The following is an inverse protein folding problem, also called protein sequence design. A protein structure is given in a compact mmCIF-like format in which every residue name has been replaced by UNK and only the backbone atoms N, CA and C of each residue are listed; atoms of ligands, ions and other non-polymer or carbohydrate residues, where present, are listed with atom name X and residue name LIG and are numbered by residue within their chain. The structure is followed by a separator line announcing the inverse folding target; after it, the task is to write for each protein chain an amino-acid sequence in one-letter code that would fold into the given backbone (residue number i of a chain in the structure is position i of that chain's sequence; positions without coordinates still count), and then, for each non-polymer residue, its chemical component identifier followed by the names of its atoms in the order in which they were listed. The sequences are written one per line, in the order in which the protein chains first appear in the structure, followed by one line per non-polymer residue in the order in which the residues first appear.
data_IF_110589142846
#
_entry.id   IF_110589142846
#
_cell.length_a   1.000
_cell.length_b   1.000
_cell.length_c   1.000
_cell.angle_alpha   90.00
_cell.angle_beta   90.00
_cell.angle_gamma   90.00
#
_symmetry.space_group_name_H-M   'P 1'
#
loop_
_entity.id
_entity.type
_entity.pdbx_description
1 polymer ?
#
# COMPACT_ATOMS: atom_id res chain seq x y z
N UNK A 1 -7.48 -15.08 4.78
CA UNK A 1 -6.46 -13.96 4.99
C UNK A 1 -6.84 -12.69 5.29
N UNK A 2 -7.56 -12.18 3.96
CA UNK A 2 -8.03 -10.83 3.58
C UNK A 2 -9.23 -10.13 4.50
N UNK A 3 -10.49 -10.80 4.93
CA UNK A 3 -11.05 -10.97 6.12
C UNK A 3 -10.33 -10.02 7.34
N UNK A 4 -9.34 -10.99 7.81
CA UNK A 4 -8.58 -10.64 8.94
C UNK A 4 -7.71 -10.14 9.37
N UNK A 5 -7.45 -9.71 8.13
CA UNK A 5 -6.76 -8.38 7.86
C UNK A 5 -7.29 -7.16 7.58
N UNK A 6 -8.57 -6.89 6.68
CA UNK A 6 -9.55 -5.61 6.79
C UNK A 6 -10.44 -5.30 7.72
N UNK A 7 -10.86 -6.77 8.78
CA UNK A 7 -11.04 -6.61 10.00
C UNK A 7 -10.09 -5.87 11.29
N UNK A 8 -8.48 -6.28 11.13
CA UNK A 8 -7.73 -5.63 11.68
C UNK A 8 -7.36 -4.03 11.57
N UNK A 9 -7.07 -3.82 10.15
CA UNK A 9 -7.46 -2.26 10.05
C UNK A 9 -8.18 -1.93 10.34
N UNK A 10 -10.05 -2.46 10.44
CA UNK A 10 -10.68 -1.85 10.94
C UNK A 10 -11.10 -1.25 12.12
N UNK A 11 -9.94 -1.85 13.34
CA UNK A 11 -9.83 -1.64 14.83
C UNK A 11 -8.53 -0.76 14.70
N UNK A 12 -7.75 -0.73 13.80
CA UNK A 12 -6.39 -0.11 14.30
C UNK A 12 -6.52 1.83 14.22
N UNK A 13 -7.17 1.88 13.87
CA UNK A 13 -7.25 3.69 13.76
C UNK A 13 -9.03 4.09 14.31
N UNK A 14 -9.66 2.97 14.90
CA UNK A 14 -10.98 3.96 15.30
C UNK A 14 -11.44 3.16 16.68
N UNK A 15 -11.80 3.84 17.45
CA UNK A 15 -12.50 3.27 19.08
C UNK A 15 -13.94 3.68 19.04
N UNK A 16 -14.81 2.94 19.18
CA UNK A 16 -16.17 2.91 19.00
C UNK A 16 -16.93 1.68 19.06
N UNK A 17 -18.18 1.83 19.32
CA UNK A 17 -19.33 0.56 19.19
C UNK A 17 -19.62 0.43 17.76
N UNK A 18 -20.03 -0.76 17.25
CA UNK A 18 -20.56 -0.53 15.85
C UNK A 18 -21.80 -0.25 15.92
N UNK A 19 -22.91 -0.02 16.95
CA UNK A 19 -23.93 0.76 17.11
C UNK A 19 -23.94 2.29 17.58
N UNK A 20 -23.31 2.82 17.12
CA UNK A 20 -22.81 4.19 17.75
C UNK A 20 -22.21 4.97 16.68
N UNK A 21 -22.04 6.14 16.61
CA UNK A 21 -21.11 6.60 15.99
C UNK A 21 -19.35 6.56 17.02
N UNK A 22 -18.60 6.82 16.07
CA UNK A 22 -17.21 6.62 16.52
C UNK A 22 -16.87 7.73 17.62
N UNK A 23 -16.25 6.83 18.59
CA UNK A 23 -16.04 8.13 19.64
C UNK A 23 -14.51 8.78 19.44
N UNK A 24 -13.70 8.03 18.68
CA UNK A 24 -12.60 8.78 17.88
C UNK A 24 -12.35 8.12 16.80
N UNK A 25 -11.74 8.19 15.60
CA UNK A 25 -11.19 8.32 14.53
C UNK A 25 -9.95 8.72 14.11
N UNK A 26 -9.08 7.98 13.35
CA UNK A 26 -8.29 9.02 12.89
C UNK A 26 -8.09 9.49 11.57
N UNK A 27 -7.99 10.69 10.95
CA UNK A 27 -8.76 11.14 9.95
C UNK A 27 -8.06 9.93 8.69
N UNK A 28 -7.05 9.44 8.34
CA UNK A 28 -6.03 8.58 7.53
C UNK A 28 -7.12 6.88 7.75
N UNK A 29 -7.71 6.78 8.54
CA UNK A 29 -8.24 5.37 8.62
C UNK A 29 -9.11 4.77 7.50
N UNK A 30 -10.05 5.66 7.05
CA UNK A 30 -11.25 5.28 5.93
C UNK A 30 -10.21 4.89 4.35
N UNK A 31 -8.92 5.83 4.47
CA UNK A 31 -8.40 5.49 2.96
C UNK A 31 -7.33 4.39 3.03
N UNK A 32 -6.54 4.14 4.21
CA UNK A 32 -5.92 2.61 4.63
C UNK A 32 -7.02 1.66 4.30
N UNK A 33 -8.27 1.46 4.78
CA UNK A 33 -9.20 0.52 4.44
C UNK A 33 -9.92 0.17 3.25
N UNK A 34 -9.58 1.79 2.34
CA UNK A 34 -10.28 1.14 1.02
C UNK A 34 -8.91 0.89 0.27
N UNK A 35 -7.69 1.44 0.66
CA UNK A 35 -6.38 1.24 -0.02
C UNK A 35 -6.23 -0.44 0.41
N UNK A 36 -6.27 -0.80 0.90
CA UNK A 36 -6.31 -2.43 1.78
C UNK A 36 -7.14 -3.16 0.65
N UNK A 37 -8.41 -2.93 0.39
CA UNK A 37 -9.43 -3.67 -0.46
C UNK A 37 -9.15 -3.36 -2.03
N UNK A 38 -8.51 -2.40 -2.33
CA UNK A 38 -8.38 -2.21 -3.37
C UNK A 38 -7.14 -2.95 -4.40
N UNK A 39 -5.94 -3.16 -3.14
CA UNK A 39 -5.29 -4.11 -3.66
C UNK A 39 -5.01 -5.33 -3.55
N UNK A 40 -6.36 -5.67 -2.56
CA UNK A 40 -6.53 -7.06 -2.19
C UNK A 40 -7.38 -7.49 -3.95
N UNK A 41 -8.31 -6.51 -4.55
CA UNK A 41 -8.47 -6.89 -5.87
C UNK A 41 -7.41 -6.74 -7.43
N UNK A 42 -5.75 -6.67 -6.47
CA UNK A 42 -5.02 -6.64 -7.17
C UNK A 42 -5.16 -4.99 -8.40
N UNK A 43 -5.75 -4.03 -7.68
CA UNK A 43 -5.82 -2.88 -8.67
C UNK A 43 -5.26 -1.70 -7.32
N UNK A 44 -4.36 -0.80 -8.33
CA UNK A 44 -3.60 -0.16 -8.06
C UNK A 44 -4.52 1.40 -7.02
N UNK A 45 -4.60 1.73 -5.95
CA UNK A 45 -5.09 2.57 -5.04
C UNK A 45 -4.83 4.00 -5.46
N UNK A 46 -3.85 4.41 -6.24
CA UNK A 46 -3.55 5.50 -6.61
C UNK A 46 -4.48 5.49 -8.42
N UNK A 47 -4.35 4.82 -9.01
CA UNK A 47 -4.67 5.00 -10.49
C UNK A 47 -5.83 3.41 -11.04
N UNK A 48 -5.74 3.29 -10.15
CA UNK A 48 -6.85 1.79 -10.24
C UNK A 48 -6.44 0.83 -11.30
N UNK A 49 -5.37 0.72 -11.49
CA UNK A 49 -4.53 0.15 -12.86
C UNK A 49 -4.49 -1.37 -12.13
N UNK A 50 -4.55 -2.34 -13.00
CA UNK A 50 -4.33 -3.65 -12.22
C UNK A 50 -2.89 -4.06 -12.35
N UNK A 51 -2.39 -4.37 -10.72
CA UNK A 51 -0.99 -4.88 -9.82
C UNK A 51 -0.72 -6.71 -10.72
N UNK A 52 0.03 -6.40 -10.81
CA UNK A 52 0.62 -7.74 -11.20
C UNK A 52 2.07 -8.06 -10.20
N UNK A 53 2.02 -8.75 -9.49
CA UNK A 53 2.69 -9.23 -7.72
C UNK A 53 3.65 -9.95 -8.37
N UNK A 54 4.85 -9.75 -8.63
CA UNK A 54 5.90 -10.53 -8.69
C UNK A 54 6.01 -11.43 -7.84
N UNK A 55 5.67 -12.86 -8.00
CA UNK A 55 6.03 -14.14 -7.24
C UNK A 55 7.06 -14.57 -5.81
N UNK A 56 8.42 -13.41 -6.24
CA UNK A 56 9.28 -13.45 -5.27
C UNK A 56 9.08 -12.49 -4.41
N UNK A 57 8.89 -13.05 -3.16
CA UNK A 57 9.05 -12.46 -1.73
C UNK A 57 10.80 -11.48 -1.96
N UNK A 58 10.49 -10.49 -2.02
CA UNK A 58 11.75 -9.07 -1.80
C UNK A 58 11.74 -9.34 0.26
N UNK A 59 12.96 -9.78 0.10
CA UNK A 59 13.38 -9.13 1.45
C UNK A 59 13.29 -7.68 2.58
N UNK A 60 12.37 -7.95 3.67
CA UNK A 60 11.91 -6.61 3.71
C UNK A 60 13.16 -5.12 4.17
N UNK A 61 14.13 -5.46 4.31
CA UNK A 61 15.51 -4.72 4.63
C UNK A 61 15.51 -4.00 3.00
N UNK A 62 15.48 -4.55 2.31
CA UNK A 62 15.94 -4.06 0.80
C UNK A 62 14.51 -3.44 0.26
N UNK A 63 13.26 -3.67 1.08
CA UNK A 63 11.95 -2.44 0.64
C UNK A 63 12.71 -1.10 1.53
N UNK A 64 12.96 -1.38 2.70
CA UNK A 64 13.03 -0.08 3.27
C UNK A 64 14.16 0.59 3.01
N UNK A 65 15.63 -0.19 2.24
CA UNK A 65 16.33 1.00 1.75
C UNK A 65 16.26 1.58 0.27
N UNK A 66 14.76 1.44 0.07
CA UNK A 66 14.12 2.49 -1.17
C UNK A 66 14.06 3.50 -0.82
N UNK A 67 13.20 3.85 0.71
CA UNK A 67 12.80 5.04 1.16
C UNK A 67 10.90 5.04 0.71
N UNK A 68 10.79 3.63 1.22
CA UNK A 68 9.25 3.27 0.60
C UNK A 68 8.63 3.83 1.86
N UNK A 69 7.34 4.59 1.11
CA UNK A 69 5.82 5.02 1.70
C UNK A 69 4.67 4.11 2.04
N UNK A 70 4.89 3.63 3.56
CA UNK A 70 3.63 2.88 3.85
C UNK A 70 2.13 3.37 3.65
N UNK A 71 1.40 2.40 2.23
CA UNK A 71 -0.03 2.58 2.23
C UNK A 71 -0.38 2.02 3.28
N UNK A 72 -0.42 0.62 3.56
CA UNK A 72 -1.67 0.37 4.32
C UNK A 72 -1.33 -1.04 4.45
N UNK A 73 -1.09 -1.58 6.33
CA UNK A 73 -1.03 -2.95 6.88
C UNK A 73 0.40 -3.91 6.21
N UNK A 74 1.74 -3.15 6.13
CA UNK A 74 2.33 -3.77 5.64
C UNK A 74 2.76 -3.86 3.88
N UNK A 75 1.85 -2.91 3.06
CA UNK A 75 2.04 -2.38 1.33
C UNK A 75 2.66 -1.51 1.90
N UNK A 76 4.01 -1.30 0.78
CA UNK A 76 4.72 -0.09 0.60
C UNK A 76 4.67 0.06 -0.50
N UNK A 77 4.25 1.47 -0.95
CA UNK A 77 5.10 2.30 -1.75
C UNK A 77 6.62 2.53 -2.31
N UNK A 78 7.12 1.84 -3.34
CA UNK A 78 8.45 2.08 -3.59
C UNK A 78 8.57 3.52 -4.40
N UNK A 79 9.74 4.41 -4.56
CA UNK A 79 9.69 5.66 -5.33
C UNK A 79 9.87 4.74 -7.08
N UNK A 80 9.19 6.27 -7.85
CA UNK A 80 9.65 5.73 -9.02
C UNK A 80 10.68 5.39 -9.38
N UNK A 81 11.38 4.46 -10.27
CA UNK A 81 12.57 4.13 -10.72
C UNK A 81 12.80 5.35 -11.41
N UNK A 82 13.79 6.24 -11.28
CA UNK A 82 14.66 7.26 -12.71
C UNK A 82 14.32 5.86 -13.90
N UNK A 83 13.98 6.46 -14.94
CA UNK A 83 14.56 6.51 -16.44
C UNK A 83 15.28 6.41 -16.49
N UNK A 84 15.36 5.18 -17.58
CA UNK A 84 16.96 4.98 -17.93
C UNK A 84 17.57 6.71 -18.62
N UNK A 85 18.61 7.02 -18.81
CA UNK A 85 19.33 8.33 -19.26
C UNK A 85 18.97 8.30 -20.75
N UNK A 86 18.41 8.94 -21.24
CA UNK A 86 18.04 9.23 -23.06
C UNK A 86 19.43 8.99 -24.12
N UNK A 87 20.57 8.50 -23.41
CA UNK A 87 21.51 8.82 -24.48
C UNK A 87 21.87 6.63 -24.27
N UNK A 88 21.84 6.69 -25.49
CA UNK A 88 22.55 5.15 -26.38
C UNK A 88 24.05 5.72 -26.14
N UNK A 89 24.96 5.01 -25.40
CA UNK A 89 26.63 5.31 -25.64
C UNK A 89 26.79 4.83 -26.98
N UNK A 90 27.37 6.15 -27.25
CA UNK A 90 27.87 6.31 -28.50
C UNK A 90 29.08 5.38 -28.55
N UNK A 91 29.43 4.10 -29.54
CA UNK A 91 30.94 3.61 -29.08
C UNK A 91 31.96 4.67 -30.06
N UNK A 92 32.65 5.23 -29.63
CA UNK A 92 33.99 5.91 -30.20
C UNK A 92 34.80 4.73 -30.70
#
# INVERSE_FOLDING_TARGET
ALARELNGERYSGYRGNWKQPAKWQLTEHPRRLESLATLEQGKCPKCGSPIKWNKRPTPFVLVLMEEPVEITAGYYELPEIRPPPAGRRQTT
#
